data_IF_212862609230
#
_entry.id   IF_212862609230
#
_cell.length_a   1.000
_cell.length_b   1.000
_cell.length_c   1.000
_cell.angle_alpha   90.00
_cell.angle_beta   90.00
_cell.angle_gamma   90.00
#
_symmetry.space_group_name_H-M   'P 1'
#
loop_
_entity.id
_entity.type
_entity.pdbx_description
1 polymer ?
#
# COMPACT_ATOMS: atom_id res chain seq x y z
N UNK A 1 42.75 15.59 -40.52
CA UNK A 1 42.38 14.93 -39.34
C UNK A 1 43.26 13.66 -38.69
N UNK A 2 43.40 13.83 -37.52
CA UNK A 2 44.90 13.25 -36.72
C UNK A 2 43.79 11.86 -36.83
N UNK A 3 44.54 10.87 -36.37
CA UNK A 3 43.71 9.43 -35.70
C UNK A 3 42.85 9.55 -34.69
N UNK A 4 43.65 10.44 -33.77
CA UNK A 4 43.19 10.77 -32.51
C UNK A 4 41.96 11.38 -32.48
N UNK A 5 41.32 11.75 -33.48
CA UNK A 5 40.31 13.21 -33.52
C UNK A 5 39.03 11.50 -33.93
N UNK A 6 39.48 10.99 -34.55
CA UNK A 6 38.47 9.70 -35.14
C UNK A 6 37.89 8.77 -34.13
N UNK A 7 39.16 8.56 -33.24
CA UNK A 7 39.20 7.46 -32.08
C UNK A 7 38.54 8.53 -30.62
N UNK A 8 38.36 9.90 -30.49
CA UNK A 8 37.60 10.62 -29.87
C UNK A 8 36.41 10.88 -30.41
N UNK A 9 35.78 10.87 -31.75
CA UNK A 9 34.66 10.78 -32.10
C UNK A 9 33.89 9.65 -31.82
N UNK A 10 34.53 8.44 -31.55
CA UNK A 10 33.98 6.81 -31.67
C UNK A 10 33.81 6.77 -30.72
N UNK A 11 34.33 7.35 -29.44
CA UNK A 11 34.56 7.07 -28.13
C UNK A 11 32.93 8.27 -27.69
N UNK A 12 32.95 9.08 -27.99
CA UNK A 12 31.58 10.37 -27.93
C UNK A 12 30.55 9.57 -28.42
N UNK A 13 30.63 9.01 -29.99
CA UNK A 13 29.39 8.34 -29.96
C UNK A 13 28.79 7.25 -28.99
N UNK A 14 29.69 6.29 -29.10
CA UNK A 14 29.14 5.33 -27.80
C UNK A 14 28.67 5.80 -26.48
N UNK A 15 29.74 7.24 -26.29
CA UNK A 15 28.64 7.29 -24.74
C UNK A 15 27.26 8.20 -25.09
N UNK A 16 27.39 8.47 -25.96
CA UNK A 16 26.05 9.29 -26.48
C UNK A 16 25.20 8.22 -26.30
N UNK A 17 25.34 7.18 -27.39
CA UNK A 17 24.00 6.14 -27.56
C UNK A 17 24.21 5.31 -26.28
N UNK A 18 25.02 5.06 -25.35
CA UNK A 18 24.69 4.74 -23.77
C UNK A 18 23.66 5.17 -23.04
N UNK A 19 24.05 6.74 -23.11
CA UNK A 19 23.19 7.71 -22.11
C UNK A 19 21.70 7.52 -22.71
N UNK A 20 21.60 7.54 -24.06
CA UNK A 20 20.14 7.43 -24.66
C UNK A 20 19.74 6.45 -24.23
N UNK A 21 20.35 5.19 -24.49
CA UNK A 21 19.91 3.74 -23.87
C UNK A 21 19.17 4.04 -22.03
N UNK A 22 20.28 4.44 -21.61
CA UNK A 22 20.20 4.52 -19.85
C UNK A 22 19.07 5.71 -19.96
N UNK A 23 18.35 6.67 -20.54
CA UNK A 23 17.41 7.41 -20.22
C UNK A 23 15.85 6.56 -20.60
N UNK A 24 16.24 5.80 -22.10
CA UNK A 24 15.62 5.02 -22.62
C UNK A 24 14.84 4.46 -21.15
N UNK A 25 15.95 3.27 -20.91
CA UNK A 25 15.52 2.48 -19.68
C UNK A 25 14.56 2.91 -18.73
N UNK A 26 15.32 3.95 -18.15
CA UNK A 26 14.66 4.53 -16.87
C UNK A 26 13.38 5.04 -17.05
N UNK A 27 12.94 5.90 -18.28
CA UNK A 27 11.42 6.05 -18.41
C UNK A 27 10.95 4.75 -18.12
N UNK A 28 11.27 3.72 -18.83
CA UNK A 28 10.29 2.47 -19.24
C UNK A 28 10.10 1.55 -17.57
N UNK A 29 10.92 1.62 -16.99
CA UNK A 29 11.05 1.60 -15.57
C UNK A 29 10.37 1.97 -14.50
N UNK A 30 10.01 3.58 -15.15
CA UNK A 30 8.71 4.16 -14.19
C UNK A 30 7.93 4.01 -14.77
N UNK A 31 7.62 3.92 -15.85
CA UNK A 31 6.14 3.17 -16.44
C UNK A 31 5.63 2.14 -15.74
N UNK A 32 6.38 0.85 -15.99
CA UNK A 32 6.37 -0.46 -15.21
C UNK A 32 6.08 -0.41 -13.42
N UNK A 33 6.88 1.05 -12.87
CA UNK A 33 6.28 0.64 -11.71
C UNK A 33 5.27 1.79 -11.19
N UNK A 34 4.86 2.90 -11.95
CA UNK A 34 3.50 3.34 -12.27
C UNK A 34 2.51 2.08 -12.38
N UNK A 35 2.63 1.43 -13.39
CA UNK A 35 1.62 0.12 -13.81
C UNK A 35 1.15 -0.54 -12.44
N UNK A 36 2.53 -1.07 -11.98
CA UNK A 36 2.68 -1.95 -11.10
C UNK A 36 1.56 -1.55 -9.38
N UNK A 37 1.74 -0.20 -9.42
CA UNK A 37 1.20 0.50 -8.26
C UNK A 37 -0.40 0.28 -8.41
N UNK A 38 -0.38 0.65 -9.90
CA UNK A 38 -2.11 0.63 -10.22
C UNK A 38 -2.73 -0.71 -10.41
N UNK A 39 -1.75 -1.42 -10.75
CA UNK A 39 -2.18 -3.34 -10.45
C UNK A 39 -2.55 -3.46 -8.85
N UNK A 40 -2.04 -3.11 -8.12
CA UNK A 40 -1.67 -2.84 -6.86
C UNK A 40 -2.90 -2.54 -5.78
N UNK A 41 -3.32 -1.32 -6.94
CA UNK A 41 -4.41 -0.12 -6.14
C UNK A 41 -5.61 -0.74 -6.69
N UNK A 42 -5.91 -1.51 -7.84
CA UNK A 42 -7.17 -2.08 -8.49
C UNK A 42 -7.35 -3.42 -7.82
N UNK A 43 -6.09 -4.12 -7.51
CA UNK A 43 -6.31 -5.16 -6.77
C UNK A 43 -6.82 -4.93 -5.26
N UNK A 44 -6.01 -3.92 -4.46
CA UNK A 44 -6.71 -3.86 -2.71
C UNK A 44 -7.78 -3.50 -3.14
N UNK A 45 -8.07 -2.78 -3.90
CA UNK A 45 -9.49 -1.87 -3.89
C UNK A 45 -10.68 -3.17 -3.76
N UNK A 46 -10.56 -3.97 -5.40
CA UNK A 46 -11.25 -5.26 -5.65
C UNK A 46 -11.19 -6.49 -4.06
N UNK A 47 -10.08 -6.26 -3.92
CA UNK A 47 -10.28 -6.88 -2.11
C UNK A 47 -11.03 -6.00 -0.84
N UNK A 48 -11.04 -5.19 -1.02
CA UNK A 48 -12.00 -3.98 0.05
C UNK A 48 -13.21 -4.48 -0.08
N UNK A 49 -13.97 -4.88 -0.85
CA UNK A 49 -14.95 -5.24 -1.00
C UNK A 49 -15.90 -6.30 -1.65
N UNK A 50 -14.57 -7.69 -1.10
CA UNK A 50 -15.42 -8.66 -1.48
C UNK A 50 -15.93 -9.50 -0.48
N UNK A 51 -16.68 -10.67 -0.03
CA UNK A 51 -16.80 -11.04 1.15
C UNK A 51 -16.04 -12.14 1.72
N UNK A 52 -15.74 -12.29 3.03
CA UNK A 52 -14.50 -12.60 3.26
C UNK A 52 -15.02 -14.29 3.61
N UNK A 53 -14.20 -15.29 3.16
CA UNK A 53 -14.75 -16.57 3.11
C UNK A 53 -14.65 -17.26 4.23
N UNK A 54 -15.27 -18.16 4.21
CA UNK A 54 -14.95 -19.37 5.67
C UNK A 54 -13.64 -20.08 5.78
N UNK A 55 -13.26 -20.34 4.62
CA UNK A 55 -11.65 -20.52 4.71
C UNK A 55 -10.67 -19.27 5.73
N UNK A 56 -11.26 -18.46 5.25
CA UNK A 56 -10.03 -17.61 6.28
C UNK A 56 -10.49 -17.32 7.30
N UNK A 57 -11.99 -17.31 7.62
CA UNK A 57 -12.09 -17.53 9.32
C UNK A 57 -11.33 -18.57 9.71
N UNK A 58 -11.69 -19.94 9.15
CA UNK A 58 -10.56 -20.93 9.30
C UNK A 58 -9.00 -20.66 9.94
N UNK A 59 -8.71 -19.79 8.71
CA UNK A 59 -7.21 -19.43 8.71
C UNK A 59 -6.67 -18.17 10.35
N UNK A 60 -7.96 -17.51 10.53
CA UNK A 60 -7.82 -16.69 11.67
C UNK A 60 -7.84 -18.01 13.15
N UNK A 61 -8.99 -18.54 13.06
CA UNK A 61 -8.61 -19.42 13.81
C UNK A 61 -7.46 -20.57 14.13
N UNK A 62 -6.57 -20.71 13.28
CA UNK A 62 -5.28 -21.45 13.40
C UNK A 62 -4.43 -20.47 13.45
N UNK A 63 -4.27 -19.28 12.92
CA UNK A 63 -2.77 -18.15 13.00
C UNK A 63 -4.02 -17.11 13.38
N UNK A 64 -4.25 -16.95 14.66
CA UNK A 64 -4.94 -16.01 15.41
C UNK A 64 -3.92 -13.98 15.20
N UNK A 65 -2.65 -14.55 15.79
CA UNK A 65 -1.72 -13.74 15.50
C UNK A 65 -0.89 -12.54 14.42
N UNK A 66 -1.23 -14.10 13.14
CA UNK A 66 -1.05 -13.17 11.81
C UNK A 66 -2.14 -11.28 11.63
N UNK A 67 -3.02 -11.62 12.36
CA UNK A 67 -4.72 -10.58 11.99
C UNK A 67 -4.78 -9.66 12.93
N UNK A 68 -4.51 -10.02 14.67
CA UNK A 68 -4.69 -9.73 15.53
C UNK A 68 -4.00 -9.88 17.11
N UNK A 69 -4.48 -9.02 18.05
CA UNK A 69 -3.57 -9.56 19.34
C UNK A 69 -5.09 -10.25 19.64
N UNK A 70 -4.32 -11.02 20.46
CA UNK A 70 -4.50 -12.29 21.13
C UNK A 70 -6.70 -12.07 21.91
N UNK A 71 -6.40 -10.63 23.04
CA UNK A 71 -7.14 -10.22 23.39
C UNK A 71 -8.31 -9.53 22.26
N UNK A 72 -8.44 -9.15 21.24
CA UNK A 72 -9.28 -9.03 20.30
C UNK A 72 -10.34 -10.54 19.55
N UNK A 73 -8.28 -11.21 19.64
CA UNK A 73 -9.11 -12.47 18.56
C UNK A 73 -10.16 -13.22 19.81
N UNK A 74 -9.96 -13.29 21.05
CA UNK A 74 -10.69 -14.08 21.96
C UNK A 74 -12.09 -13.26 22.36
N UNK A 75 -11.94 -11.51 21.57
CA UNK A 75 -13.35 -10.81 21.76
C UNK A 75 -14.06 -11.23 20.54
N UNK A 76 -13.40 -11.91 19.07
CA UNK A 76 -14.05 -12.17 17.96
C UNK A 76 -14.40 -13.68 18.00
N UNK A 77 -13.65 -14.39 18.63
CA UNK A 77 -13.54 -16.04 18.09
C UNK A 77 -14.65 -16.21 17.96
N UNK A 78 -15.70 -16.42 18.66
CA UNK A 78 -17.45 -17.16 18.68
C UNK A 78 -18.22 -15.94 18.24
N UNK A 79 -17.93 -14.72 17.23
CA UNK A 79 -18.93 -14.48 16.48
C UNK A 79 -18.13 -14.70 15.22
N UNK A 80 -18.34 -14.82 14.14
CA UNK A 80 -17.99 -15.22 12.41
C UNK A 80 -18.36 -13.80 12.00
N UNK A 81 -19.36 -13.67 12.05
CA UNK A 81 -20.08 -11.98 11.97
C UNK A 81 -19.34 -11.30 12.65
N UNK A 82 -18.96 -10.65 13.40
CA UNK A 82 -18.14 -9.59 14.04
C UNK A 82 -16.59 -9.78 13.54
N UNK A 83 -16.24 -11.15 13.39
CA UNK A 83 -14.61 -11.57 12.60
C UNK A 83 -14.72 -11.45 11.41
N UNK A 84 -15.72 -10.98 10.37
CA UNK A 84 -15.47 -11.06 9.15
C UNK A 84 -15.72 -9.46 8.73
N UNK A 85 -16.17 -8.67 9.81
CA UNK A 85 -16.65 -7.31 9.94
C UNK A 85 -14.84 -6.90 10.62
N UNK A 86 -14.24 -7.32 11.46
CA UNK A 86 -13.15 -7.16 11.83
C UNK A 86 -11.60 -6.95 10.71
N UNK A 87 -11.68 -8.58 9.63
CA UNK A 87 -11.05 -8.65 8.86
C UNK A 87 -11.57 -7.31 7.51
N UNK A 88 -12.79 -7.28 7.10
CA UNK A 88 -13.07 -6.31 6.34
C UNK A 88 -12.38 -4.79 6.60
N UNK A 89 -12.31 -4.34 7.95
CA UNK A 89 -11.90 -3.16 8.79
C UNK A 89 -10.21 -3.59 8.67
N UNK A 90 -9.87 -4.78 8.58
CA UNK A 90 -8.23 -5.04 8.16
C UNK A 90 -7.87 -4.83 6.49
N UNK A 91 -8.78 -5.42 5.87
CA UNK A 91 -8.31 -4.87 4.21
C UNK A 91 -8.33 -3.46 4.21
N UNK A 92 -9.63 -2.70 4.74
CA UNK A 92 -9.78 -1.66 4.59
C UNK A 92 -8.39 -0.83 5.03
N UNK A 93 -7.80 -1.16 5.99
CA UNK A 93 -6.58 -0.44 6.80
C UNK A 93 -5.64 -0.51 6.06
N UNK A 94 -5.36 -1.75 5.44
CA UNK A 94 -4.25 -1.83 4.53
C UNK A 94 -4.21 -1.22 3.09
N UNK A 95 -5.30 -1.35 2.66
CA UNK A 95 -6.05 -0.24 1.36
C UNK A 95 -5.34 1.19 1.47
N UNK A 96 -6.06 1.84 2.79
CA UNK A 96 -5.51 3.35 3.22
C UNK A 96 -3.85 3.43 3.68
N UNK A 97 -3.69 2.20 4.10
CA UNK A 97 -2.27 2.33 4.43
C UNK A 97 -1.26 2.40 3.45
N UNK A 98 -1.44 1.64 1.86
CA UNK A 98 -1.18 1.83 0.94
C UNK A 98 -1.50 2.88 -0.01
N UNK A 99 -2.40 3.29 0.52
CA UNK A 99 -3.09 4.59 -0.61
C UNK A 99 -2.18 6.08 0.36
N UNK A 100 -2.08 6.08 1.33
CA UNK A 100 -1.28 6.95 2.46
C UNK A 100 0.51 7.37 1.57
N UNK A 101 0.36 5.68 1.81
CA UNK A 101 2.33 5.43 1.39
C UNK A 101 2.40 6.09 -0.19
N UNK A 102 1.16 6.18 -1.18
CA UNK A 102 1.54 6.96 -2.46
C UNK A 102 1.98 8.23 -2.36
N UNK A 103 1.37 8.99 -1.26
CA UNK A 103 1.37 10.62 -1.27
C UNK A 103 2.59 10.81 -0.42
N UNK A 104 3.43 9.89 0.42
CA UNK A 104 4.29 9.82 1.00
C UNK A 104 5.32 9.84 0.35
N UNK A 105 5.22 8.95 -0.72
CA UNK A 105 6.22 8.59 -1.89
C UNK A 105 6.67 9.73 -3.21
N UNK A 106 5.68 10.48 -3.09
CA UNK A 106 5.02 11.98 -4.50
C UNK A 106 4.75 11.07 -5.31
N UNK A 107 4.15 9.99 -5.16
CA UNK A 107 3.63 9.27 -6.19
C UNK A 107 2.02 8.91 -6.59
N UNK A 108 1.96 9.81 -8.05
CA UNK A 108 0.49 10.17 -8.38
C UNK A 108 -0.73 8.60 -8.06
N UNK A 109 -1.47 9.45 -7.25
CA UNK A 109 -2.79 8.73 -7.12
C UNK A 109 -4.02 8.80 -8.32
N UNK A 110 -4.56 7.87 -9.12
CA UNK A 110 -5.42 8.18 -9.77
C UNK A 110 -6.78 8.17 -8.84
N UNK A 111 -7.11 8.09 -7.77
CA UNK A 111 -8.60 8.47 -7.60
C UNK A 111 -8.40 9.81 -6.43
N UNK A 112 -7.26 10.36 -6.18
CA UNK A 112 -7.15 11.44 -5.16
C UNK A 112 -7.10 11.25 -3.73
N UNK A 113 -5.66 11.90 -3.31
CA UNK A 113 -5.69 11.32 -2.16
C UNK A 113 -6.69 12.10 -0.58
N UNK A 114 -7.87 13.09 -1.33
CA UNK A 114 -8.74 13.47 -0.41
C UNK A 114 -9.36 12.48 -0.13
N UNK A 115 -9.42 11.10 -0.76
CA UNK A 115 -10.54 10.25 0.00
C UNK A 115 -9.94 9.50 0.82
N UNK A 116 -8.58 9.54 0.81
CA UNK A 116 -8.23 8.53 1.59
C UNK A 116 -8.20 9.28 3.12
N UNK A 117 -7.77 11.01 3.34
CA UNK A 117 -8.04 11.24 4.42
C UNK A 117 -9.72 11.70 4.83
N UNK A 118 -10.96 11.62 3.92
CA UNK A 118 -11.99 12.13 4.19
C UNK A 118 -12.53 10.33 4.71
N UNK A 119 -11.67 8.71 4.18
CA UNK A 119 -12.53 7.76 5.00
C UNK A 119 -11.68 7.21 6.06
N UNK A 120 -10.35 7.84 6.28
CA UNK A 120 -9.67 7.21 7.48
C UNK A 120 -10.55 8.15 9.00
N UNK A 121 -10.62 9.65 8.13
CA UNK A 121 -11.52 10.07 9.67
C UNK A 121 -12.81 9.52 10.15
N UNK A 122 -13.77 8.89 8.89
CA UNK A 122 -14.91 8.13 8.72
C UNK A 122 -14.48 6.72 9.57
N UNK A 123 -13.62 6.07 9.37
CA UNK A 123 -13.61 4.78 9.87
C UNK A 123 -13.03 4.77 10.86
N UNK A 124 -12.52 5.83 11.47
CA UNK A 124 -12.12 5.94 12.87
C UNK A 124 -12.83 5.85 13.77
N UNK A 125 -14.73 6.40 13.60
CA UNK A 125 -15.49 5.92 14.50
C UNK A 125 -15.79 4.36 14.71
N UNK A 126 -15.28 3.48 13.78
CA UNK A 126 -15.88 2.18 14.05
C UNK A 126 -14.63 1.87 14.90
N UNK A 127 -15.22 1.00 15.76
CA UNK A 127 -14.17 0.30 16.88
C UNK A 127 -13.37 -0.94 16.68
N UNK A 128 -13.50 -1.42 15.51
CA UNK A 128 -13.05 -3.15 14.58
C UNK A 128 -11.56 -1.87 13.74
N UNK A 129 -12.21 -1.09 13.26
CA UNK A 129 -10.95 -0.44 12.35
C UNK A 129 -10.05 0.43 14.06
N UNK A 130 -10.35 0.74 14.70
CA UNK A 130 -9.37 1.41 16.08
C UNK A 130 -8.23 0.34 16.39
N UNK A 131 -9.26 -0.92 16.65
CA UNK A 131 -8.44 -2.36 17.12
C UNK A 131 -7.27 -2.30 16.46
N UNK A 132 -7.98 -2.53 14.94
CA UNK A 132 -7.07 -2.98 13.49
C UNK A 132 -5.69 -1.82 13.67
N UNK A 133 -6.20 -0.48 14.09
CA UNK A 133 -5.52 0.44 13.55
C UNK A 133 -4.16 -0.10 14.78
N UNK A 134 -4.54 -0.28 16.31
CA UNK A 134 -3.59 -0.34 17.26
C UNK A 134 -2.89 -1.24 17.09
N UNK A 135 -3.48 -2.49 16.39
CA UNK A 135 -2.37 -3.71 16.18
C UNK A 135 -1.47 -3.40 15.36
N UNK A 136 -2.26 -2.86 13.65
CA UNK A 136 -1.13 -3.10 12.41
C UNK A 136 -0.09 -1.35 12.46
N UNK A 137 -0.37 -0.43 13.36
CA UNK A 137 0.08 0.69 12.87
C UNK A 137 1.62 0.64 12.87
N UNK A 138 2.42 -0.15 13.64
CA UNK A 138 3.82 -0.63 14.05
C UNK A 138 4.65 -0.93 12.21
N UNK A 139 3.29 -1.45 11.57
CA UNK A 139 4.02 -2.43 10.01
C UNK A 139 3.59 -1.30 9.63
N UNK A 140 2.46 0.34 9.27
CA UNK A 140 2.58 1.00 8.33
C UNK A 140 2.63 2.38 9.11
N UNK A 141 4.10 2.86 9.87
CA UNK A 141 4.58 3.94 10.34
C UNK A 141 3.82 5.03 10.09
N UNK A 142 3.75 5.54 8.74
CA UNK A 142 3.55 6.68 8.59
C UNK A 142 1.95 6.98 8.25
N UNK A 143 1.45 5.94 7.89
CA UNK A 143 -0.11 6.43 8.05
C UNK A 143 -0.89 5.71 9.62
N UNK A 144 0.29 5.45 10.37
CA UNK A 144 -0.09 5.19 11.52
C UNK A 144 -0.02 6.64 12.38
N UNK A 145 1.14 7.31 12.11
CA UNK A 145 1.23 8.74 12.68
C UNK A 145 0.01 9.40 12.32
N UNK A 146 -0.34 9.21 10.78
CA UNK A 146 -1.76 10.19 10.39
C UNK A 146 -3.16 9.83 10.91
N UNK A 147 -3.01 8.55 11.14
CA UNK A 147 -4.59 8.15 11.99
C UNK A 147 -4.26 8.76 12.88
N UNK A 148 -3.28 8.57 13.96
CA UNK A 148 -2.75 9.29 15.60
C UNK A 148 -3.15 10.54 15.53
N UNK A 149 -2.49 11.44 14.52
CA UNK A 149 -2.95 12.64 14.62
C UNK A 149 -4.57 13.24 14.64
N UNK A 150 -4.84 12.48 14.03
CA UNK A 150 -6.80 12.46 13.68
C UNK A 150 -7.45 11.64 15.21
N UNK A 151 -7.06 11.33 16.07
CA UNK A 151 -7.45 10.61 17.19
C UNK A 151 -7.13 11.78 18.47
N UNK A 152 -6.35 13.21 18.50
CA UNK A 152 -5.85 13.59 19.34
C UNK A 152 -7.10 14.71 19.30
N UNK A 153 -7.81 14.83 20.56
CA UNK A 153 -8.57 16.61 20.47
C UNK A 153 -8.04 17.18 20.13
#
# INVERSE_FOLDING_TARGET
>A
MGYAEYIQIGIALVLTATLVAIIRQLILQNRLLQAQILAHRFEALTTTGREITEGELEQVHLWPDNYMSQEVYEKYKDNPKAMRKYLGALDLYIYLAFAYALKKLNLPDPIGYEWTEQWAAALLAHEEFREVHAYIKRFYPWFGCFLDSHLKP
#
